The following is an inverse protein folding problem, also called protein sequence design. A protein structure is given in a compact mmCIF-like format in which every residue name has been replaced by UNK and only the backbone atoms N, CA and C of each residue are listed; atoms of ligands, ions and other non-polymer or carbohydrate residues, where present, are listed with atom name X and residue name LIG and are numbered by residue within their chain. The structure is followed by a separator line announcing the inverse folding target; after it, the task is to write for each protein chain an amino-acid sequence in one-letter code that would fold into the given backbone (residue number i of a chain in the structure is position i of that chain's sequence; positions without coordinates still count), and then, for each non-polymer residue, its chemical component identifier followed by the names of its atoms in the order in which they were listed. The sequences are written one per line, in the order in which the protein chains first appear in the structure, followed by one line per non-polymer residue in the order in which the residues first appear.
data_IF_979694452912
#
_entry.id   IF_979694452912
#
_cell.length_a   1.000
_cell.length_b   1.000
_cell.length_c   1.000
_cell.angle_alpha   90.00
_cell.angle_beta   90.00
_cell.angle_gamma   90.00
#
_symmetry.space_group_name_H-M   'P 1'
#
loop_
_entity.id
_entity.type
_entity.pdbx_description
1 polymer ?
#
# COMPACT_ATOMS: atom_id res chain seq x y z
N UNK A 1 11.83 -58.10 8.91
CA UNK A 1 13.31 -56.89 8.66
C UNK A 1 13.55 -55.89 9.38
N UNK A 2 14.53 -56.15 10.17
CA UNK A 2 14.86 -54.83 11.35
C UNK A 2 14.68 -53.22 10.83
N UNK A 3 14.14 -53.09 11.54
CA UNK A 3 15.08 -52.35 13.17
C UNK A 3 14.29 -52.40 13.87
N UNK A 4 15.50 -52.16 15.18
CA UNK A 4 15.22 -51.90 16.47
C UNK A 4 15.40 -50.44 16.91
N UNK A 5 14.67 -49.86 17.55
CA UNK A 5 14.68 -48.65 18.16
C UNK A 5 15.87 -49.04 19.43
N UNK A 6 16.69 -48.26 18.86
CA UNK A 6 18.51 -48.18 20.11
C UNK A 6 17.63 -47.07 21.02
N UNK A 7 17.73 -47.53 22.26
CA UNK A 7 18.10 -46.63 23.01
C UNK A 7 19.57 -46.06 23.19
N UNK A 8 19.44 -45.01 23.21
CA UNK A 8 20.20 -43.88 23.45
C UNK A 8 20.10 -42.75 25.25
N UNK A 9 20.85 -43.78 25.83
CA UNK A 9 21.39 -43.29 27.37
C UNK A 9 20.95 -41.86 27.49
N UNK A 10 20.99 -41.08 28.67
CA UNK A 10 21.21 -40.45 29.08
C UNK A 10 22.43 -40.46 29.70
N UNK A 11 23.34 -39.73 29.82
CA UNK A 11 24.62 -39.06 30.40
C UNK A 11 25.27 -37.93 30.50
N UNK A 12 25.67 -37.46 30.80
CA UNK A 12 26.48 -36.24 30.07
C UNK A 12 26.30 -34.72 30.59
N UNK A 13 26.44 -34.30 31.57
CA UNK A 13 26.54 -32.90 31.89
C UNK A 13 27.87 -32.35 31.29
N UNK A 14 27.81 -31.61 30.30
CA UNK A 14 28.87 -30.60 29.26
C UNK A 14 28.74 -29.63 29.24
N UNK A 15 28.92 -28.23 30.04
CA UNK A 15 28.14 -27.03 29.22
C UNK A 15 29.31 -26.90 27.91
N UNK A 16 28.52 -26.89 26.54
CA UNK A 16 28.94 -26.18 25.39
C UNK A 16 28.98 -24.95 25.40
N UNK A 17 29.59 -23.72 25.12
CA UNK A 17 29.45 -22.41 24.80
C UNK A 17 28.62 -21.63 23.96
N UNK A 18 27.96 -21.03 23.99
CA UNK A 18 26.75 -20.76 22.77
C UNK A 18 27.85 -19.96 21.71
N UNK A 19 27.15 -19.93 20.67
CA UNK A 19 28.01 -19.14 19.65
C UNK A 19 28.01 -17.54 19.97
N UNK A 20 28.88 -16.63 19.77
CA UNK A 20 28.85 -15.50 19.84
C UNK A 20 28.22 -14.88 18.81
N UNK A 21 28.00 -13.36 19.63
CA UNK A 21 26.86 -12.81 18.28
C UNK A 21 27.70 -11.99 16.76
N UNK A 22 26.91 -12.90 16.49
CA UNK A 22 27.71 -12.36 14.83
C UNK A 22 27.37 -13.37 13.43
N UNK A 23 26.13 -13.41 13.38
CA UNK A 23 25.35 -13.81 11.62
C UNK A 23 24.09 -13.26 11.59
N UNK A 24 23.83 -11.76 11.15
CA UNK A 24 22.37 -11.89 11.44
C UNK A 24 22.04 -11.67 9.72
N UNK A 25 22.45 -12.90 9.00
CA UNK A 25 22.03 -13.61 7.44
C UNK A 25 22.02 -15.20 8.10
N UNK A 26 20.96 -15.69 7.22
CA UNK A 26 20.47 -17.16 7.06
C UNK A 26 19.80 -17.88 8.54
N UNK A 27 18.49 -17.07 8.59
CA UNK A 27 17.09 -17.80 8.92
C UNK A 27 16.60 -18.24 7.43
N UNK A 28 17.55 -19.21 6.60
CA UNK A 28 16.51 -19.99 5.65
C UNK A 28 15.34 -20.71 6.43
N UNK A 29 14.44 -20.39 6.82
CA UNK A 29 13.52 -20.29 7.20
C UNK A 29 12.88 -22.02 6.30
N UNK A 30 13.43 -22.83 6.81
CA UNK A 30 12.65 -24.22 6.49
C UNK A 30 11.18 -24.53 6.51
N UNK A 31 11.26 -25.27 4.93
CA UNK A 31 9.68 -24.97 5.06
C UNK A 31 8.69 -25.57 5.82
N UNK A 32 9.03 -26.72 6.73
CA UNK A 32 8.34 -27.31 7.36
C UNK A 32 8.57 -26.27 9.30
N UNK A 33 9.43 -25.04 9.07
CA UNK A 33 9.40 -24.21 10.56
C UNK A 33 8.45 -24.06 10.30
N UNK A 34 7.69 -23.06 8.89
CA UNK A 34 6.85 -22.35 8.39
C UNK A 34 5.18 -23.14 9.15
N UNK A 35 5.22 -24.41 8.81
CA UNK A 35 4.54 -25.82 9.07
C UNK A 35 4.08 -25.49 10.47
N UNK A 36 5.31 -26.07 11.29
CA UNK A 36 5.66 -26.34 12.83
C UNK A 36 4.84 -25.06 13.42
N UNK A 37 5.24 -23.91 13.38
CA UNK A 37 5.18 -22.14 13.46
C UNK A 37 3.56 -22.15 13.71
N UNK A 38 3.00 -22.33 11.97
CA UNK A 38 1.30 -22.58 11.62
C UNK A 38 0.46 -23.13 12.86
N UNK A 39 1.06 -24.62 13.18
CA UNK A 39 0.80 -25.66 13.62
C UNK A 39 0.96 -25.20 15.58
N UNK A 40 1.80 -24.47 15.78
CA UNK A 40 2.18 -24.39 16.99
C UNK A 40 1.05 -22.90 17.31
N UNK A 41 1.01 -22.01 16.23
CA UNK A 41 -0.05 -21.04 16.80
C UNK A 41 -1.62 -21.21 16.57
N UNK A 42 -2.05 -22.74 16.11
CA UNK A 42 -3.26 -22.99 15.74
C UNK A 42 -3.49 -23.37 17.23
N UNK A 43 -2.93 -24.11 17.73
CA UNK A 43 -3.02 -25.15 19.05
C UNK A 43 -3.11 -24.02 20.66
N UNK A 44 -1.99 -23.30 20.11
CA UNK A 44 -2.00 -21.67 21.31
C UNK A 44 -3.58 -21.62 21.03
N UNK A 45 -3.97 -20.75 20.17
CA UNK A 45 -5.48 -20.21 19.38
C UNK A 45 -6.41 -21.10 19.93
N UNK A 46 -6.52 -22.43 19.84
CA UNK A 46 -7.62 -22.84 20.47
C UNK A 46 -7.52 -23.19 22.08
N UNK A 47 -5.98 -23.36 23.02
CA UNK A 47 -5.94 -23.30 23.84
C UNK A 47 -6.47 -22.12 24.85
N UNK A 48 -6.44 -21.05 23.94
CA UNK A 48 -6.49 -19.53 24.82
C UNK A 48 -8.19 -19.22 24.74
N UNK A 49 -8.84 -20.56 24.72
CA UNK A 49 -10.50 -20.31 24.38
C UNK A 49 -11.24 -18.93 24.16
N UNK A 50 -10.79 -18.39 23.32
CA UNK A 50 -11.23 -16.92 22.72
C UNK A 50 -12.63 -16.79 22.79
N UNK A 51 -13.14 -16.37 23.45
CA UNK A 51 -14.61 -16.67 23.96
C UNK A 51 -15.21 -15.96 22.56
N UNK A 52 -15.09 -15.23 21.44
CA UNK A 52 -15.77 -15.03 20.18
C UNK A 52 -15.15 -15.81 19.27
N UNK A 53 -14.21 -16.88 19.13
CA UNK A 53 -14.03 -17.69 18.53
C UNK A 53 -15.08 -18.59 18.12
N UNK A 54 -15.92 -18.99 18.60
CA UNK A 54 -16.87 -20.04 18.50
C UNK A 54 -17.97 -19.12 18.49
N UNK A 55 -18.40 -18.08 18.03
CA UNK A 55 -19.40 -17.01 18.12
C UNK A 55 -19.09 -16.86 16.43
N UNK A 56 -18.30 -15.80 16.58
CA UNK A 56 -17.76 -15.67 14.83
C UNK A 56 -17.52 -16.90 13.66
N UNK A 57 -18.78 -17.71 14.22
CA UNK A 57 -18.67 -18.93 12.63
C UNK A 57 -18.64 -17.85 11.03
N UNK A 58 -17.32 -18.15 10.64
CA UNK A 58 -16.93 -17.37 9.29
C UNK A 58 -18.23 -17.50 8.15
N UNK A 59 -18.81 -16.15 7.93
CA UNK A 59 -20.03 -16.47 6.63
C UNK A 59 -21.40 -16.36 7.91
N UNK A 60 -21.52 -16.28 8.93
CA UNK A 60 -23.31 -16.26 9.46
C UNK A 60 -23.22 -15.27 9.64
N UNK A 61 -24.70 -15.03 9.19
CA UNK A 61 -25.15 -13.41 9.35
C UNK A 61 -25.11 -12.68 10.86
N UNK A 62 -24.63 -12.02 11.12
CA UNK A 62 -24.55 -11.13 12.38
C UNK A 62 -26.01 -10.40 12.53
N UNK A 63 -26.88 -10.74 13.10
CA UNK A 63 -28.01 -9.77 13.39
C UNK A 63 -27.81 -8.98 14.36
N UNK A 64 -27.70 -7.54 13.56
CA UNK A 64 -27.15 -6.53 14.25
C UNK A 64 -28.23 -5.73 14.34
N UNK A 65 -28.19 -4.53 15.21
CA UNK A 65 -30.01 -3.81 15.72
C UNK A 65 -29.55 -3.04 14.74
N UNK A 66 -30.84 -2.97 13.84
CA UNK A 66 -31.27 -1.61 12.58
C UNK A 66 -31.23 -0.28 13.51
N UNK A 67 -30.34 0.55 13.03
CA UNK A 67 -30.09 1.51 13.38
C UNK A 67 -30.47 2.91 12.38
N UNK A 68 -31.38 3.70 11.92
CA UNK A 68 -31.57 5.21 11.64
C UNK A 68 -30.15 5.53 11.08
N UNK A 69 -29.63 5.81 9.61
CA UNK A 69 -28.43 6.11 9.39
C UNK A 69 -29.24 7.27 8.64
N UNK A 70 -29.05 8.59 9.60
CA UNK A 70 -29.35 10.01 8.85
C UNK A 70 -28.42 10.28 8.17
N UNK A 71 -28.81 10.53 6.87
CA UNK A 71 -28.06 10.74 6.20
C UNK A 71 -27.91 11.83 5.76
N UNK A 72 -27.67 13.36 6.46
CA UNK A 72 -27.31 14.57 6.43
C UNK A 72 -26.45 15.57 5.65
N UNK A 73 -26.53 14.72 4.13
CA UNK A 73 -25.99 15.34 3.00
C UNK A 73 -26.71 16.67 2.35
N UNK A 74 -26.62 17.63 2.99
CA UNK A 74 -26.96 18.42 1.92
C UNK A 74 -26.62 18.80 0.44
N UNK A 75 -27.54 18.28 -0.56
CA UNK A 75 -26.79 18.72 -1.90
C UNK A 75 -26.45 20.70 -2.24
N UNK A 76 -25.77 20.82 -2.80
CA UNK A 76 -25.39 22.00 -3.45
C UNK A 76 -26.57 22.71 -3.83
N UNK A 77 -27.71 23.85 -3.54
CA UNK A 77 -28.10 24.96 -4.03
C UNK A 77 -28.19 24.83 -5.48
N UNK A 78 -29.24 25.08 -6.49
CA UNK A 78 -29.38 25.22 -7.77
C UNK A 78 -28.67 26.67 -8.02
N UNK A 79 -28.37 27.78 -7.44
CA UNK A 79 -27.74 29.01 -7.54
C UNK A 79 -26.41 28.74 -6.78
N UNK A 80 -25.85 27.81 -6.25
CA UNK A 80 -25.05 27.43 -6.08
C UNK A 80 -23.93 26.56 -7.53
N UNK A 81 -24.67 26.16 -7.88
CA UNK A 81 -23.84 25.26 -9.24
C UNK A 81 -23.85 26.07 -10.15
N UNK A 82 -25.00 27.44 -10.50
CA UNK A 82 -24.63 28.49 -11.40
C UNK A 82 -23.96 29.35 -11.36
N UNK A 83 -23.18 29.57 -9.89
CA UNK A 83 -22.42 30.42 -9.85
C UNK A 83 -20.86 29.80 -10.18
N UNK A 84 -21.00 28.72 -9.31
CA UNK A 84 -19.41 27.82 -9.94
C UNK A 84 -19.27 27.44 -11.83
N UNK A 85 -20.66 27.41 -12.20
CA UNK A 85 -20.28 26.94 -13.38
C UNK A 85 -19.80 28.60 -14.21
N UNK A 86 -20.47 29.36 -13.66
CA UNK A 86 -20.31 30.89 -14.47
C UNK A 86 -18.69 31.33 -13.64
N UNK A 87 -18.13 31.15 -12.85
CA UNK A 87 -16.96 31.34 -12.61
C UNK A 87 -15.98 30.06 -13.51
N UNK A 88 -16.21 28.77 -13.69
CA UNK A 88 -15.52 28.03 -14.56
C UNK A 88 -15.17 28.47 -15.82
N UNK A 89 -16.50 29.17 -16.52
CA UNK A 89 -16.47 29.36 -17.71
C UNK A 89 -15.50 30.51 -18.29
N UNK A 90 -15.85 31.61 -17.24
CA UNK A 90 -14.69 32.74 -17.21
C UNK A 90 -13.02 32.16 -17.11
N UNK A 91 -12.82 31.05 -16.04
CA UNK A 91 -11.44 30.61 -16.13
C UNK A 91 -11.10 30.02 -17.54
N UNK A 92 -11.94 29.72 -18.25
CA UNK A 92 -11.72 28.94 -19.16
C UNK A 92 -11.14 29.50 -20.26
N UNK A 93 -12.24 30.67 -20.52
CA UNK A 93 -12.31 31.77 -21.37
C UNK A 93 -11.14 32.33 -21.46
N UNK A 94 -10.04 32.57 -20.00
CA UNK A 94 -9.14 33.25 -19.52
C UNK A 94 -7.88 32.11 -20.45
N UNK A 95 -7.88 30.87 -20.13
CA UNK A 95 -6.90 29.95 -20.22
C UNK A 95 -6.79 29.50 -21.78
N UNK A 96 -8.20 29.87 -22.41
CA UNK A 96 -7.56 29.79 -23.81
C UNK A 96 -7.17 30.95 -24.56
N UNK A 97 -6.97 31.96 -24.13
CA UNK A 97 -7.09 33.09 -24.37
C UNK A 97 -5.34 33.60 -23.86
N UNK A 98 -5.16 32.85 -23.34
CA UNK A 98 -3.22 32.67 -22.51
C UNK A 98 -2.63 31.75 -23.76
N UNK A 99 -3.19 30.62 -24.27
CA UNK A 99 -3.01 29.67 -24.96
C UNK A 99 -2.78 30.25 -26.31
N UNK A 100 -4.15 31.16 -27.22
CA UNK A 100 -3.79 32.04 -28.18
C UNK A 100 -2.52 32.87 -28.09
N UNK A 101 -2.68 33.38 -27.38
CA UNK A 101 -1.32 34.42 -26.75
C UNK A 101 0.04 33.82 -27.30
N UNK A 102 0.04 32.44 -26.42
CA UNK A 102 1.28 31.65 -26.16
C UNK A 102 1.78 31.28 -27.91
N UNK A 103 0.94 30.62 -28.71
CA UNK A 103 0.98 30.33 -30.25
C UNK A 103 1.26 31.19 -31.01
N UNK A 104 1.16 32.49 -31.07
CA UNK A 104 0.74 33.84 -31.78
C UNK A 104 2.16 34.50 -31.32
N UNK A 105 2.46 34.00 -30.23
CA UNK A 105 4.03 35.01 -29.90
C UNK A 105 5.20 33.63 -30.38
N UNK A 106 4.77 31.83 -30.33
CA UNK A 106 5.55 31.35 -30.51
C UNK A 106 5.71 31.36 -32.24
N UNK A 107 4.68 31.74 -33.11
CA UNK A 107 4.50 31.58 -34.43
C UNK A 107 5.28 33.51 -34.76
N UNK A 108 5.09 34.09 -34.21
CA UNK A 108 5.88 35.38 -34.06
C UNK A 108 7.10 35.58 -33.93
N UNK A 109 7.80 34.40 -33.32
CA UNK A 109 9.22 34.51 -32.88
C UNK A 109 9.81 33.40 -33.97
N UNK A 110 9.38 32.53 -34.45
CA UNK A 110 9.33 31.61 -35.36
C UNK A 110 9.87 32.01 -36.35
N UNK A 111 8.68 32.84 -37.23
CA UNK A 111 8.58 33.42 -38.58
C UNK A 111 9.42 35.24 -38.58
N UNK A 112 10.28 35.64 -37.25
CA UNK A 112 11.25 36.43 -37.14
C UNK A 112 12.25 34.84 -38.35
N UNK A 113 13.33 36.11 -39.16
CA UNK A 113 14.02 35.27 -39.57
C UNK A 113 15.52 35.73 -38.58
N UNK A 114 15.41 34.32 -37.88
CA UNK A 114 16.43 34.30 -36.72
C UNK A 114 17.82 35.01 -37.20
N UNK A 115 17.82 36.16 -36.45
CA UNK A 115 19.24 37.02 -37.28
C UNK A 115 20.19 36.24 -36.71
N UNK A 116 20.60 36.08 -38.09
CA UNK A 116 21.83 35.37 -38.53
C UNK A 116 22.67 34.97 -37.61
N UNK A 117 22.63 33.75 -36.65
CA UNK A 117 23.45 33.57 -35.31
C UNK A 117 25.12 33.46 -36.13
N UNK A 118 25.39 34.64 -35.46
CA UNK A 118 27.11 35.25 -35.99
C UNK A 118 27.48 33.60 -35.73
N UNK A 119 28.18 32.99 -36.90
CA UNK A 119 28.80 31.95 -36.34
C UNK A 119 30.39 32.18 -35.00
N UNK A 120 30.49 31.00 -34.21
CA UNK A 120 30.68 31.12 -33.51
C UNK A 120 32.60 31.50 -33.53
N UNK A 121 33.18 32.22 -33.52
CA UNK A 121 34.66 33.14 -33.82
C UNK A 121 34.98 31.88 -33.49
N UNK A 122 36.20 31.32 -34.56
CA UNK A 122 36.78 30.04 -34.39
C UNK A 122 38.11 30.32 -32.89
N UNK A 123 38.38 29.38 -32.33
CA UNK A 123 39.38 29.50 -31.29
C UNK A 123 40.71 29.25 -31.98
#
# INVERSE_FOLDING_TARGET
MYAQYGLCNEEGLGSKPGPAPGSLCDLEQEPWDLALLTQTWYTNLTNIQLPFLGEITFGSPLQLQKCKTVKDGLLPSAESIKLEREYEMKRLDNLKRQENAAEEIQVSLRERPVGLRRPLPPK
#
